data_IF_272919235240
#
_entry.id   IF_272919235240
#
_cell.length_a   1.000
_cell.length_b   1.000
_cell.length_c   1.000
_cell.angle_alpha   90.00
_cell.angle_beta   90.00
_cell.angle_gamma   90.00
#
_symmetry.space_group_name_H-M   'P 1'
#
loop_
_entity.id
_entity.type
_entity.pdbx_description
1 polymer ?
#
# COMPACT_ATOMS: atom_id res chain seq x y z
N UNK A 1 7.26 -18.44 17.26
CA UNK A 1 8.50 -17.39 16.92
C UNK A 1 8.91 -16.98 17.15
N UNK A 2 10.27 -16.34 16.74
CA UNK A 2 11.11 -15.22 17.53
C UNK A 2 11.08 -14.05 16.23
N UNK A 3 11.33 -12.94 16.91
CA UNK A 3 11.45 -11.62 15.84
C UNK A 3 11.77 -11.44 14.98
N UNK A 4 13.19 -12.00 15.03
CA UNK A 4 14.45 -11.99 14.55
C UNK A 4 14.06 -12.42 12.86
N UNK A 5 13.00 -14.06 12.85
CA UNK A 5 13.20 -15.02 12.22
C UNK A 5 11.83 -13.99 11.86
N UNK A 6 10.95 -13.99 12.18
CA UNK A 6 10.03 -12.91 11.54
C UNK A 6 10.06 -12.56 10.76
N UNK A 7 11.01 -11.31 10.76
CA UNK A 7 11.75 -10.03 10.23
C UNK A 7 12.70 -10.90 9.14
N UNK A 8 13.24 -12.29 9.27
CA UNK A 8 13.81 -12.52 8.27
C UNK A 8 13.06 -13.25 7.10
N UNK A 9 11.98 -13.35 7.54
CA UNK A 9 11.03 -14.34 6.69
C UNK A 9 10.32 -13.13 5.77
N UNK A 10 9.84 -12.40 5.91
CA UNK A 10 9.28 -11.13 5.59
C UNK A 10 10.40 -11.06 4.99
N UNK A 11 11.76 -10.52 5.04
CA UNK A 11 12.88 -10.12 4.06
C UNK A 11 12.86 -10.89 2.91
N UNK A 12 12.57 -12.26 3.05
CA UNK A 12 12.89 -13.10 1.74
C UNK A 12 11.68 -12.86 0.90
N UNK A 13 10.07 -12.44 1.46
CA UNK A 13 9.21 -12.61 1.04
C UNK A 13 8.76 -11.22 0.32
N UNK A 14 9.21 -9.96 0.77
CA UNK A 14 9.49 -8.72 0.58
C UNK A 14 10.13 -8.38 -0.51
N UNK A 15 10.40 -9.14 -1.81
CA UNK A 15 11.10 -8.52 -3.03
C UNK A 15 11.23 -7.63 -3.64
N UNK A 16 12.33 -7.08 -4.32
CA UNK A 16 12.04 -5.52 -5.06
C UNK A 16 10.56 -5.99 -6.11
N UNK A 17 10.48 -7.33 -6.49
CA UNK A 17 9.82 -7.10 -7.87
C UNK A 17 7.92 -7.36 -7.10
N UNK A 18 7.95 -8.04 -5.95
CA UNK A 18 6.57 -8.05 -5.35
C UNK A 18 6.62 -6.61 -4.72
N UNK A 19 7.09 -5.67 -4.03
CA UNK A 19 6.87 -4.64 -4.11
C UNK A 19 6.39 -3.74 -5.06
N UNK A 20 7.19 -3.49 -6.38
CA UNK A 20 6.84 -3.30 -7.22
C UNK A 20 5.45 -3.56 -8.07
N UNK A 21 4.81 -4.76 -7.86
CA UNK A 21 3.86 -5.27 -8.74
C UNK A 21 2.72 -4.96 -7.17
N UNK A 22 3.12 -4.68 -6.04
CA UNK A 22 1.88 -3.66 -5.17
C UNK A 22 1.63 -2.57 -5.57
N UNK A 23 3.06 -2.12 -5.44
CA UNK A 23 3.20 0.01 -6.24
C UNK A 23 1.88 -0.36 -7.38
N UNK A 24 1.91 -1.24 -8.35
CA UNK A 24 1.66 -1.16 -9.89
C UNK A 24 -0.20 -1.57 -9.26
N UNK A 25 -0.29 -2.33 -8.42
CA UNK A 25 -2.05 -3.08 -7.76
C UNK A 25 -2.54 -1.89 -7.01
N UNK A 26 -1.68 -0.51 -6.17
CA UNK A 26 -2.18 0.14 -5.64
C UNK A 26 -2.61 0.97 -7.04
N UNK A 27 -1.55 1.54 -7.71
CA UNK A 27 -1.82 2.64 -8.65
C UNK A 27 -3.11 2.35 -9.64
N UNK A 28 -2.87 1.07 -9.91
CA UNK A 28 -4.64 0.64 -11.03
C UNK A 28 -6.02 0.89 -9.53
N UNK A 29 -5.86 0.75 -8.30
CA UNK A 29 -7.10 1.06 -7.77
C UNK A 29 -6.91 2.09 -7.69
N UNK A 30 -6.06 3.31 -7.53
CA UNK A 30 -6.39 4.73 -7.84
C UNK A 30 -6.96 5.31 -8.74
N UNK A 31 -6.33 5.07 -9.95
CA UNK A 31 -6.82 5.23 -11.09
C UNK A 31 -8.48 4.91 -11.25
N UNK A 32 -8.40 3.81 -11.04
CA UNK A 32 -10.16 3.33 -10.91
C UNK A 32 -11.09 4.17 -10.28
N UNK A 33 -10.42 4.44 -8.66
CA UNK A 33 -11.72 5.59 -8.08
C UNK A 33 -11.22 6.98 -9.00
N UNK A 34 -10.44 7.63 -9.12
CA UNK A 34 -10.37 8.60 -10.01
C UNK A 34 -11.81 8.74 -11.23
N UNK A 35 -11.57 7.59 -12.31
CA UNK A 35 -12.68 7.34 -13.47
C UNK A 35 -14.02 7.49 -12.36
N UNK A 36 -14.12 7.06 -11.98
CA UNK A 36 -16.05 6.41 -10.65
C UNK A 36 -15.92 7.82 -10.56
N UNK A 37 -15.14 8.71 -9.66
CA UNK A 37 -15.34 10.00 -9.40
C UNK A 37 -15.63 11.09 -10.58
N UNK A 38 -14.96 10.99 -11.57
CA UNK A 38 -15.03 11.32 -12.38
C UNK A 38 -16.46 11.85 -13.49
N UNK A 39 -16.82 9.88 -13.46
CA UNK A 39 -18.12 9.70 -13.73
C UNK A 39 -19.23 10.06 -12.64
N UNK A 40 -19.61 9.92 -11.98
CA UNK A 40 -20.48 10.46 -10.98
C UNK A 40 -20.45 12.35 -10.88
N UNK A 41 -18.93 13.33 -11.60
CA UNK A 41 -19.44 14.50 -11.50
C UNK A 41 -19.74 14.74 -13.03
N UNK A 42 -20.47 13.61 -14.03
CA UNK A 42 -20.59 13.59 -15.23
C UNK A 42 -19.60 14.58 -16.20
N UNK A 43 -18.35 14.77 -15.75
CA UNK A 43 -17.13 15.07 -16.32
C UNK A 43 -16.07 14.26 -17.02
N UNK A 44 -16.47 13.07 -17.35
CA UNK A 44 -16.33 11.84 -17.87
C UNK A 44 -15.58 12.42 -18.95
N UNK A 45 -16.56 12.74 -20.06
CA UNK A 45 -16.04 13.27 -20.97
C UNK A 45 -15.34 14.59 -21.51
N UNK A 46 -15.33 15.83 -20.22
CA UNK A 46 -14.63 16.49 -20.32
C UNK A 46 -13.37 16.41 -20.04
N UNK A 47 -12.97 14.93 -19.41
CA UNK A 47 -11.69 14.68 -19.46
C UNK A 47 -11.23 13.70 -20.45
N UNK A 48 -12.00 13.68 -20.88
CA UNK A 48 -11.17 12.72 -22.49
C UNK A 48 -10.75 13.70 -23.48
N UNK A 49 -11.29 15.12 -23.54
CA UNK A 49 -10.99 15.61 -24.64
C UNK A 49 -9.79 16.58 -23.83
N UNK A 50 -9.60 16.55 -22.70
CA UNK A 50 -8.58 17.62 -21.98
C UNK A 50 -7.28 16.94 -21.30
N UNK A 51 -8.22 15.76 -20.79
CA UNK A 51 -7.07 15.35 -19.50
C UNK A 51 -6.50 14.57 -19.60
N UNK A 52 -6.22 13.91 -20.88
CA UNK A 52 -5.32 12.63 -21.88
C UNK A 52 -3.88 13.62 -20.99
N UNK A 53 -3.60 14.60 -21.94
CA UNK A 53 -2.48 15.57 -21.29
C UNK A 53 -2.13 15.91 -19.79
N UNK A 54 -3.19 16.33 -18.83
CA UNK A 54 -3.14 16.70 -17.73
C UNK A 54 -3.05 15.72 -16.85
N UNK A 55 -3.46 13.99 -16.88
CA UNK A 55 -3.35 13.19 -16.23
C UNK A 55 -2.01 12.39 -16.86
N UNK A 56 -1.49 12.38 -18.45
CA UNK A 56 -0.10 12.28 -18.57
C UNK A 56 1.07 13.22 -18.15
N UNK A 57 0.77 14.59 -17.75
CA UNK A 57 1.07 15.48 -17.25
C UNK A 57 1.91 15.43 -15.49
N UNK A 58 0.29 14.49 -14.97
CA UNK A 58 0.31 14.32 -13.37
C UNK A 58 1.04 12.85 -13.80
N UNK A 59 0.69 11.93 -14.33
CA UNK A 59 1.96 10.52 -14.20
C UNK A 59 3.11 11.06 -14.18
N UNK A 60 3.91 12.41 -15.45
CA UNK A 60 4.71 12.67 -15.54
C UNK A 60 5.64 13.58 -14.21
N UNK A 61 4.28 14.13 -13.40
CA UNK A 61 4.75 15.01 -12.03
C UNK A 61 4.33 13.84 -10.76
N UNK A 62 3.60 13.56 -10.97
CA UNK A 62 3.60 12.38 -9.67
C UNK A 62 5.00 11.44 -9.45
N UNK A 63 5.53 10.90 -10.59
CA UNK A 63 7.27 10.99 -10.14
C UNK A 63 8.27 12.03 -9.94
N UNK A 64 7.59 13.10 -8.88
CA UNK A 64 8.14 14.52 -8.28
C UNK A 64 8.56 13.64 -6.60
N UNK A 65 9.45 14.11 -6.17
CA UNK A 65 9.74 13.97 -4.51
C UNK A 65 9.24 14.58 -4.12
N UNK A 66 8.00 14.57 -3.69
CA UNK A 66 7.40 14.96 -2.89
C UNK A 66 6.49 13.64 -1.76
N UNK A 67 5.69 14.35 -0.85
CA UNK A 67 5.15 13.03 0.49
C UNK A 67 3.84 11.73 -0.37
N UNK A 68 4.20 11.68 -1.15
CA UNK A 68 3.57 10.62 -2.22
C UNK A 68 2.76 9.77 -1.49
N UNK A 69 1.77 8.76 -2.02
CA UNK A 69 1.02 7.49 -1.06
C UNK A 69 2.25 6.55 -1.58
N UNK A 70 3.14 6.27 -2.50
CA UNK A 70 4.05 5.59 -3.36
C UNK A 70 5.02 5.39 -2.16
N UNK A 71 5.12 6.55 -1.59
CA UNK A 71 6.76 6.68 -0.46
C UNK A 71 6.17 6.07 0.44
N UNK A 72 4.76 6.10 0.89
CA UNK A 72 4.11 5.89 2.63
C UNK A 72 4.15 3.92 2.08
N UNK A 73 3.63 3.76 0.83
CA UNK A 73 3.76 2.40 0.45
C UNK A 73 5.30 1.84 0.81
N UNK A 74 6.22 2.31 -0.08
CA UNK A 74 7.77 2.18 0.47
C UNK A 74 8.32 2.04 2.06
N UNK A 75 7.57 3.11 2.71
CA UNK A 75 7.93 2.97 3.74
C UNK A 75 7.49 1.65 4.67
N UNK A 76 5.83 1.18 4.38
CA UNK A 76 5.55 0.00 5.64
C UNK A 76 6.65 -0.77 4.77
N UNK A 77 6.51 -1.32 3.60
CA UNK A 77 7.56 -2.59 2.91
C UNK A 77 8.73 -2.74 4.31
N UNK A 78 9.28 -1.47 4.03
CA UNK A 78 10.82 -0.97 4.34
C UNK A 78 10.44 -1.78 5.98
N UNK A 79 10.45 -1.33 6.85
CA UNK A 79 9.69 -1.41 7.92
C UNK A 79 9.21 -2.75 8.17
N UNK A 80 8.55 -3.41 7.02
CA UNK A 80 7.94 -4.80 7.03
C UNK A 80 9.66 -5.56 7.23
N UNK A 81 10.35 -5.14 6.71
CA UNK A 81 11.67 -6.03 6.08
C UNK A 81 12.72 -5.60 7.08
N UNK A 82 12.37 -4.95 8.40
CA UNK A 82 13.23 -4.68 9.50
C UNK A 82 14.52 -3.35 9.01
N UNK A 83 13.79 -2.32 8.41
CA UNK A 83 15.08 -1.65 8.48
C UNK A 83 15.06 -0.61 9.22
N UNK A 84 16.42 -0.39 10.21
CA UNK A 84 15.90 0.36 10.96
C UNK A 84 15.82 2.22 11.24
N UNK A 85 15.79 2.29 9.92
CA UNK A 85 15.71 3.69 9.67
C UNK A 85 14.24 4.24 9.21
N UNK A 86 13.41 3.11 9.76
CA UNK A 86 12.03 3.58 9.82
C UNK A 86 11.39 3.99 10.79
N UNK A 87 11.79 5.10 11.30
CA UNK A 87 11.47 5.77 13.12
C UNK A 87 10.02 5.63 13.46
N UNK A 88 9.64 5.10 14.43
CA UNK A 88 8.13 5.17 15.29
C UNK A 88 7.31 6.40 15.05
N UNK A 89 7.58 7.54 15.24
CA UNK A 89 6.44 8.70 14.68
C UNK A 89 6.33 8.51 13.24
N UNK A 90 6.74 8.35 12.32
CA UNK A 90 6.02 7.73 11.42
C UNK A 90 4.99 7.29 10.74
N UNK A 91 5.29 6.11 11.14
CA UNK A 91 4.74 4.88 10.80
C UNK A 91 3.10 5.16 10.80
N UNK A 92 2.57 5.85 11.38
CA UNK A 92 0.97 5.81 11.46
C UNK A 92 0.49 7.26 10.69
N UNK A 93 1.57 7.57 10.03
CA UNK A 93 1.37 8.75 9.25
C UNK A 93 0.86 8.19 8.04
N UNK A 94 1.98 7.20 7.32
CA UNK A 94 2.39 6.83 6.20
C UNK A 94 0.83 5.55 6.25
N UNK A 95 0.51 4.66 7.22
CA UNK A 95 -0.57 3.81 7.30
C UNK A 95 -1.62 4.37 7.32
N UNK A 96 -1.99 5.69 7.99
CA UNK A 96 -3.18 6.56 7.59
C UNK A 96 -3.17 7.04 6.38
N UNK A 97 -2.52 7.46 6.05
CA UNK A 97 -2.42 7.55 4.33
C UNK A 97 -2.80 7.06 3.36
N UNK A 98 -1.78 5.29 3.89
CA UNK A 98 -2.91 4.13 2.60
C UNK A 98 -4.29 3.98 2.57
N UNK A 99 -4.46 4.21 3.66
CA UNK A 99 -6.12 3.37 4.34
C UNK A 99 -7.24 4.83 3.53
N UNK A 100 -6.77 5.91 4.19
CA UNK A 100 -7.42 7.08 3.42
C UNK A 100 -7.88 6.82 1.80
N UNK A 101 -6.29 6.60 1.25
CA UNK A 101 -6.35 6.61 0.05
C UNK A 101 -6.83 5.99 -0.91
N UNK A 102 -6.82 4.39 -0.45
CA UNK A 102 -7.60 2.94 -0.93
C UNK A 102 -9.01 2.75 -0.20
N UNK A 103 -9.65 3.61 1.05
CA UNK A 103 -10.66 2.81 1.50
C UNK A 103 -11.42 3.36 1.95
N UNK A 104 -11.15 5.47 1.87
CA UNK A 104 -12.29 6.14 2.32
C UNK A 104 -13.13 6.50 1.32
N UNK A 105 -14.28 6.88 1.17
CA UNK A 105 -15.15 7.04 0.11
C UNK A 105 -14.99 8.51 0.41
N UNK A 106 -15.39 9.55 -0.62
CA UNK A 106 -15.84 11.14 -0.49
C UNK A 106 -16.70 11.67 0.43
N UNK A 107 -17.46 10.79 0.80
CA UNK A 107 -18.70 11.68 1.78
C UNK A 107 -18.47 10.61 3.54
N UNK A 108 -17.47 9.77 2.97
CA UNK A 108 -17.03 8.65 4.34
C UNK A 108 -15.93 9.29 5.34
N UNK A 109 -16.67 9.67 6.68
CA UNK A 109 -15.36 10.02 7.49
C UNK A 109 -14.42 8.98 7.87
N UNK A 110 -14.23 8.29 7.50
CA UNK A 110 -13.41 7.24 8.30
C UNK A 110 -13.18 5.91 7.02
N UNK A 111 -12.05 5.77 6.80
CA UNK A 111 -11.78 4.65 5.57
C UNK A 111 -12.22 3.69 6.32
N UNK A 112 -13.26 2.42 5.80
CA UNK A 112 -13.49 0.98 5.60
C UNK A 112 -12.74 -0.28 5.16
N UNK A 113 -11.55 -0.58 5.97
CA UNK A 113 -10.77 -1.50 5.47
C UNK A 113 -11.35 -2.94 4.99
N UNK A 114 -11.29 -3.73 4.15
CA UNK A 114 -11.97 -5.16 3.92
C UNK A 114 -11.20 -6.19 4.62
N UNK A 115 -11.66 -7.07 5.26
CA UNK A 115 -10.47 -7.98 5.55
C UNK A 115 -9.79 -8.52 5.05
N UNK A 116 -9.95 -8.90 3.58
CA UNK A 116 -9.29 -9.46 2.23
C UNK A 116 -7.97 -8.46 2.40
N UNK A 117 -8.04 -7.29 3.04
CA UNK A 117 -6.34 -6.65 2.47
C UNK A 117 -5.74 -6.74 3.66
N UNK A 118 -6.16 -7.73 4.62
CA UNK A 118 -4.99 -7.73 5.96
C UNK A 118 -4.11 -9.16 5.56
N UNK A 119 -4.21 -9.99 4.44
CA UNK A 119 -3.86 -10.89 3.86
C UNK A 119 -3.45 -10.66 2.22
N UNK A 120 -3.41 -9.13 2.00
CA UNK A 120 -1.89 -8.74 0.93
C UNK A 120 -0.64 -8.52 1.39
N UNK A 121 0.11 -8.25 1.00
CA UNK A 121 1.13 -7.96 1.19
C UNK A 121 1.82 -6.44 1.30
N UNK A 122 1.02 -5.82 0.95
CA UNK A 122 0.79 -4.60 1.37
C UNK A 122 0.10 -4.36 2.70
N UNK A 123 -1.11 -5.17 3.04
CA UNK A 123 -2.00 -4.72 4.14
C UNK A 123 -1.12 -5.70 5.74
N UNK A 124 0.03 -6.57 5.39
CA UNK A 124 0.72 -7.24 6.12
C UNK A 124 1.95 -6.34 6.64
N UNK A 125 2.28 -5.96 5.34
CA UNK A 125 3.41 -4.57 5.80
C UNK A 125 2.76 -3.14 6.80
N UNK A 126 1.51 -3.23 6.48
CA UNK A 126 0.79 -1.88 7.17
C UNK A 126 0.64 -2.78 8.60
N UNK A 127 0.18 -3.78 8.93
CA UNK A 127 0.10 -4.26 10.07
C UNK A 127 1.15 -4.11 11.05
N UNK A 128 2.15 -5.04 10.30
CA UNK A 128 3.70 -4.66 10.50
C UNK A 128 4.27 -3.51 11.30
N UNK A 129 3.87 -2.76 10.15
CA UNK A 129 4.14 -1.21 10.81
C UNK A 129 3.37 -0.24 11.69
N UNK A 130 2.06 -0.26 12.16
CA UNK A 130 1.35 -0.03 12.68
C UNK A 130 1.29 -0.87 14.20
N UNK A 131 1.74 -2.01 14.44
CA UNK A 131 1.54 -3.05 15.50
C UNK A 131 2.54 -4.08 15.89
N UNK A 132 3.52 -3.20 15.16
CA UNK A 132 4.70 -4.55 15.04
C UNK A 132 4.99 -5.87 14.36
N UNK A 133 5.88 -6.38 14.33
CA UNK A 133 5.95 -7.85 13.64
C UNK A 133 5.36 -9.01 14.39
N UNK A 134 4.94 -8.62 16.10
CA UNK A 134 4.05 -9.73 16.58
C UNK A 134 2.63 -9.75 15.90
N UNK A 135 2.19 -8.93 15.45
CA UNK A 135 0.90 -8.72 14.98
C UNK A 135 0.74 -9.83 13.85
N UNK A 136 1.93 -10.16 12.75
CA UNK A 136 1.57 -10.74 11.60
C UNK A 136 2.31 -12.26 12.00
N UNK A 137 2.20 -13.00 13.06
CA UNK A 137 3.04 -14.23 13.35
C UNK A 137 1.62 -15.04 12.66
N UNK A 138 1.09 -14.86 12.66
CA UNK A 138 -0.13 -16.62 12.10
C UNK A 138 -0.36 -16.75 10.56
N UNK A 139 0.11 -15.30 10.07
CA UNK A 139 -0.15 -15.14 8.38
C UNK A 139 1.79 -15.30 8.14
N UNK A 140 2.72 -15.37 9.03
CA UNK A 140 4.04 -15.69 8.65
C UNK A 140 4.22 -17.29 8.50
N UNK A 141 3.70 -17.74 9.34
CA UNK A 141 3.49 -19.16 9.70
C UNK A 141 2.51 -19.86 8.70
N UNK A 142 1.31 -19.20 8.15
CA UNK A 142 0.77 -19.41 6.68
C UNK A 142 1.92 -19.65 5.65
N UNK A 143 2.31 -18.27 5.24
CA UNK A 143 3.69 -18.35 4.33
C UNK A 143 4.54 -19.34 4.41
N UNK A 144 4.65 -19.91 5.77
CA UNK A 144 5.75 -20.48 5.83
C UNK A 144 5.59 -22.32 5.71
N UNK A 145 4.24 -22.44 6.16
CA UNK A 145 3.89 -23.85 5.40
C UNK A 145 3.35 -24.18 3.73
N UNK A 146 3.28 -22.80 3.23
CA UNK A 146 3.10 -23.07 1.76
C UNK A 146 4.33 -23.01 1.13
N UNK A 147 5.65 -22.51 1.68
CA UNK A 147 6.93 -22.78 0.99
C UNK A 147 7.10 -23.92 0.97
N UNK A 148 6.65 -24.60 2.24
CA UNK A 148 7.60 -26.33 2.74
C UNK A 148 6.63 -27.04 1.65
N UNK A 149 5.73 -27.01 1.37
CA UNK A 149 4.91 -27.84 0.69
C UNK A 149 4.93 -27.89 -1.26
N UNK A 150 5.96 -26.51 -1.51
CA UNK A 150 6.56 -26.43 -3.11
C UNK A 150 7.68 -26.68 -2.94
#
# INVERSE_FOLDING_TARGET
>A
MDEKQAYEMLRSVYTNELMMEEKRRVLKILYRHLEEQAAELAVADELAEGAGKRVKRYKEYAYMPGNTLLKSVQFVFNTARGDPTAGEPDASIHVKRIYKALYQAPAARAPVIPDYFWRTPLGVACLTAEQGIAAVYDIIEELEQIHRTE
#
